data_IF_211762310024
#
_entry.id   IF_211762310024
#
_cell.length_a   1.000
_cell.length_b   1.000
_cell.length_c   1.000
_cell.angle_alpha   90.00
_cell.angle_beta   90.00
_cell.angle_gamma   90.00
#
_symmetry.space_group_name_H-M   'P 1'
#
loop_
_entity.id
_entity.type
_entity.pdbx_description
1 polymer ?
#
# COMPACT_ATOMS: atom_id res chain seq x y z
N UNK A 1 26.74 -1.88 -17.25
CA UNK A 1 25.35 -1.64 -17.61
C UNK A 1 25.42 -0.25 -16.72
N UNK A 2 24.67 0.71 -17.97
CA UNK A 2 24.33 2.04 -17.54
C UNK A 2 23.26 1.83 -16.88
N UNK A 3 23.27 2.00 -15.61
CA UNK A 3 21.76 2.60 -15.20
C UNK A 3 21.51 3.84 -14.94
N UNK A 4 20.83 3.98 -15.91
CA UNK A 4 20.01 4.87 -16.51
C UNK A 4 19.38 6.06 -15.37
N UNK A 5 19.66 6.99 -15.21
CA UNK A 5 19.10 8.14 -13.89
C UNK A 5 17.58 7.90 -14.15
N UNK A 6 17.80 8.32 -15.53
CA UNK A 6 15.88 8.17 -15.54
C UNK A 6 15.36 7.05 -15.59
N UNK A 7 16.01 5.91 -15.60
CA UNK A 7 14.94 4.20 -15.04
C UNK A 7 15.32 4.53 -13.46
N UNK A 8 16.15 5.05 -12.61
CA UNK A 8 15.57 5.24 -11.37
C UNK A 8 14.67 6.31 -11.10
N UNK A 9 14.43 7.36 -11.82
CA UNK A 9 13.41 8.06 -11.70
C UNK A 9 12.14 7.63 -12.17
N UNK A 10 11.84 7.09 -13.50
CA UNK A 10 10.30 6.30 -13.58
C UNK A 10 10.14 5.15 -12.30
N UNK A 11 11.05 5.12 -12.07
CA UNK A 11 10.83 3.71 -10.46
C UNK A 11 10.32 4.39 -9.05
N UNK A 12 10.87 5.23 -9.19
CA UNK A 12 10.70 5.95 -7.76
C UNK A 12 9.95 7.04 -7.64
N UNK A 13 9.87 8.18 -8.75
CA UNK A 13 9.14 9.22 -8.86
C UNK A 13 7.23 8.91 -8.20
N UNK A 14 6.79 7.41 -9.05
CA UNK A 14 5.34 7.75 -8.16
C UNK A 14 5.53 7.82 -7.00
N UNK A 15 6.23 6.85 -6.26
CA UNK A 15 6.11 6.72 -4.84
C UNK A 15 6.34 8.00 -4.38
N UNK A 16 7.36 9.05 -4.74
CA UNK A 16 8.16 10.38 -3.91
C UNK A 16 6.75 11.29 -4.31
N UNK A 17 6.50 11.37 -5.66
CA UNK A 17 5.04 12.22 -5.93
C UNK A 17 4.01 11.76 -4.73
N UNK A 18 3.77 10.67 -4.69
CA UNK A 18 2.42 10.07 -3.86
C UNK A 18 2.87 11.05 -2.14
N UNK A 19 4.23 10.50 -1.57
CA UNK A 19 4.55 10.75 -0.40
C UNK A 19 4.89 12.33 -0.11
N UNK A 20 5.23 13.00 -1.08
CA UNK A 20 5.46 14.64 -0.78
C UNK A 20 3.53 15.43 -1.18
N UNK A 21 3.36 14.75 -2.02
CA UNK A 21 1.99 15.40 -2.24
C UNK A 21 0.74 15.41 -1.09
N UNK A 22 0.79 14.21 -0.52
CA UNK A 22 0.17 13.44 0.52
C UNK A 22 0.52 14.52 1.82
N UNK A 23 1.92 14.58 2.04
CA UNK A 23 2.66 15.27 3.16
C UNK A 23 2.41 16.95 3.14
N UNK A 24 2.44 17.24 2.28
CA UNK A 24 2.27 19.23 1.66
C UNK A 24 0.86 19.21 1.81
N UNK A 25 -0.22 18.36 1.37
CA UNK A 25 -1.46 18.62 1.67
C UNK A 25 -1.83 18.78 3.23
N UNK A 26 -1.47 17.14 3.95
CA UNK A 26 -1.68 17.43 5.36
C UNK A 26 -0.96 18.66 5.74
N UNK A 27 0.66 18.84 5.92
CA UNK A 27 0.83 20.53 6.04
C UNK A 27 0.00 21.57 6.04
N UNK A 28 -0.59 22.10 4.41
CA UNK A 28 -1.27 22.78 4.61
C UNK A 28 -2.64 23.10 5.60
N UNK A 29 -3.54 21.86 5.70
CA UNK A 29 -4.08 21.82 6.39
C UNK A 29 -4.29 21.64 7.93
N UNK A 30 -3.23 21.18 8.13
CA UNK A 30 -2.70 21.68 9.71
C UNK A 30 -2.61 22.58 10.11
N UNK A 31 -1.98 23.78 9.10
CA UNK A 31 -1.76 25.18 8.93
C UNK A 31 -2.95 25.98 9.34
N UNK A 32 -4.47 25.26 8.88
CA UNK A 32 -5.59 26.00 9.05
C UNK A 32 -5.85 25.48 10.19
N UNK A 33 -5.39 24.90 11.35
CA UNK A 33 -6.33 23.69 11.75
C UNK A 33 -7.08 23.52 11.53
N UNK A 34 -7.38 22.80 10.43
CA UNK A 34 -8.08 21.62 10.02
C UNK A 34 -8.20 20.06 10.90
N UNK A 35 -8.99 19.91 11.77
CA UNK A 35 -8.88 18.68 12.67
C UNK A 35 -9.34 17.51 11.24
N UNK A 36 -8.56 16.20 11.53
CA UNK A 36 -8.86 15.03 10.87
C UNK A 36 -7.88 14.69 9.42
N UNK A 37 -6.94 16.39 9.33
CA UNK A 37 -6.39 16.51 8.28
C UNK A 37 -5.86 15.36 7.54
N UNK A 38 -5.22 13.84 8.08
CA UNK A 38 -4.53 13.15 7.55
C UNK A 38 -5.95 12.34 6.65
N UNK A 39 -7.26 12.00 7.25
CA UNK A 39 -8.10 11.48 6.81
C UNK A 39 -8.22 12.18 5.63
N UNK A 40 -8.97 13.38 5.71
CA UNK A 40 -8.96 14.41 4.58
C UNK A 40 -7.90 14.13 3.07
N UNK A 41 -7.45 14.06 3.99
CA UNK A 41 -6.10 14.22 2.77
C UNK A 41 -5.95 12.86 1.98
N UNK A 42 -6.56 11.70 2.74
CA UNK A 42 -6.44 10.50 1.80
C UNK A 42 -7.60 10.07 1.10
N UNK A 43 -9.10 10.88 1.80
CA UNK A 43 -9.71 11.13 0.71
C UNK A 43 -9.84 11.84 -0.55
N UNK A 44 -9.02 13.05 -0.14
CA UNK A 44 -8.83 14.14 -1.50
C UNK A 44 -7.96 13.23 -2.29
N UNK A 45 -6.78 12.37 -1.80
CA UNK A 45 -6.01 11.42 -2.44
C UNK A 45 -6.80 10.69 -3.92
N UNK A 46 -7.58 9.78 -3.20
CA UNK A 46 -8.30 8.65 -3.83
C UNK A 46 -8.76 8.82 -5.23
N UNK A 47 -9.37 9.89 -5.36
CA UNK A 47 -9.62 10.26 -7.04
C UNK A 47 -8.17 10.07 -8.20
N UNK A 48 -7.18 11.45 -7.24
CA UNK A 48 -5.97 11.30 -8.13
C UNK A 48 -5.44 10.04 -8.35
N UNK A 49 -5.24 9.24 -7.30
CA UNK A 49 -4.69 7.71 -7.50
C UNK A 49 -5.55 7.08 -8.15
N UNK A 50 -7.00 7.09 -8.75
CA UNK A 50 -7.41 6.20 -9.77
C UNK A 50 -7.48 6.78 -10.78
N UNK A 51 -7.34 8.02 -10.88
CA UNK A 51 -6.87 9.03 -12.26
C UNK A 51 -5.54 8.35 -12.90
N UNK A 52 -4.12 8.24 -12.05
CA UNK A 52 -3.42 8.09 -12.30
C UNK A 52 -2.97 6.21 -12.43
N UNK A 53 -3.50 5.72 -12.03
CA UNK A 53 -4.04 4.00 -12.32
C UNK A 53 -4.68 3.83 -13.38
N UNK A 54 -5.53 4.59 -14.01
CA UNK A 54 -6.41 4.70 -14.84
C UNK A 54 -5.69 5.11 -16.20
N UNK A 55 -5.02 6.04 -16.46
CA UNK A 55 -3.84 6.64 -16.84
C UNK A 55 -2.61 5.51 -17.40
N UNK A 56 -2.40 4.96 -16.19
CA UNK A 56 -1.18 3.82 -16.15
C UNK A 56 -1.96 2.17 -17.32
N UNK A 57 -2.76 1.95 -16.92
CA UNK A 57 -4.06 1.13 -17.19
C UNK A 57 -4.20 1.10 -19.19
N UNK A 58 -4.55 2.41 -19.39
CA UNK A 58 -5.08 2.77 -20.58
C UNK A 58 -3.93 2.91 -21.77
N UNK A 59 -2.54 3.08 -21.26
CA UNK A 59 -0.84 3.03 -21.99
C UNK A 59 -0.66 1.03 -22.46
N UNK A 60 -1.46 0.59 -21.59
CA UNK A 60 -1.23 -1.16 -21.49
C UNK A 60 -2.16 -1.91 -22.28
N UNK A 61 -3.39 -1.73 -22.87
CA UNK A 61 -4.14 -1.96 -23.73
C UNK A 61 -3.57 -2.64 -25.18
N UNK A 62 -2.27 -2.10 -25.71
CA UNK A 62 -1.52 -2.75 -26.88
C UNK A 62 -0.47 -3.53 -26.85
N UNK A 63 -0.07 -4.42 -25.93
CA UNK A 63 0.85 -5.11 -25.59
C UNK A 63 0.78 -6.55 -24.59
N UNK A 64 -0.28 -6.44 -24.17
CA UNK A 64 -0.75 -7.61 -23.20
C UNK A 64 -0.91 -9.29 -23.30
N UNK A 65 0.42 -9.72 -24.11
CA UNK A 65 0.06 -11.66 -23.76
C UNK A 65 0.66 -11.47 -21.94
N UNK A 66 -0.26 -10.99 -21.26
CA UNK A 66 -0.33 -10.83 -20.02
C UNK A 66 -1.56 -12.20 -19.54
N UNK A 67 -1.01 -13.36 -19.85
CA UNK A 67 -1.50 -14.40 -19.15
C UNK A 67 -1.00 -14.67 -17.90
N UNK A 68 -1.85 -13.36 -17.11
CA UNK A 68 -1.88 -14.06 -15.49
C UNK A 68 -2.69 -14.96 -15.11
N UNK A 69 -2.35 -16.06 -14.55
CA UNK A 69 -3.02 -17.58 -14.50
C UNK A 69 -3.83 -16.82 -13.63
N UNK A 70 -5.37 -17.83 -14.20
CA UNK A 70 -6.80 -17.51 -13.62
C UNK A 70 -6.78 -17.42 -11.48
N UNK A 71 -7.02 -16.41 -11.32
CA UNK A 71 -7.48 -16.82 -9.60
C UNK A 71 -7.75 -17.91 -9.24
N UNK A 72 -7.06 -18.76 -8.33
CA UNK A 72 -7.85 -20.10 -7.82
C UNK A 72 -8.14 -19.83 -6.80
N UNK A 73 -9.64 -20.55 -6.31
CA UNK A 73 -9.59 -20.38 -4.50
C UNK A 73 -8.45 -20.86 -3.29
N UNK A 74 -7.80 -21.70 -3.89
CA UNK A 74 -6.56 -22.41 -3.35
C UNK A 74 -5.21 -21.37 -3.12
N UNK A 75 -5.18 -19.89 -4.03
CA UNK A 75 -4.54 -18.71 -3.75
C UNK A 75 -5.17 -18.25 -2.88
N UNK A 76 -6.37 -18.23 -2.81
CA UNK A 76 -7.01 -17.24 -1.55
C UNK A 76 -6.76 -17.64 -0.28
N UNK A 77 -6.89 -19.15 -0.30
CA UNK A 77 -6.55 -19.89 0.79
C UNK A 77 -5.46 -19.73 1.49
N UNK A 78 -4.22 -19.90 0.56
CA UNK A 78 -2.88 -19.90 1.10
C UNK A 78 -2.91 -17.94 1.57
N UNK A 79 -3.23 -17.53 0.53
CA UNK A 79 -3.51 -15.66 0.88
C UNK A 79 -3.66 -15.28 2.43
N UNK A 80 -5.09 -16.16 2.63
CA UNK A 80 -5.90 -16.15 4.04
C UNK A 80 -4.44 -16.02 5.01
N UNK A 81 -4.61 -17.49 4.80
CA UNK A 81 -3.32 -18.15 5.93
C UNK A 81 -2.16 -16.98 6.25
N UNK A 82 -1.69 -16.78 5.44
CA UNK A 82 -0.84 -15.73 5.45
C UNK A 82 -0.97 -14.44 6.08
N UNK A 83 -2.03 -13.99 5.63
CA UNK A 83 -2.94 -12.94 6.06
C UNK A 83 -2.83 -13.23 7.60
N UNK A 84 -3.68 -14.12 8.03
CA UNK A 84 -3.81 -15.15 9.35
C UNK A 84 -2.59 -14.53 10.13
N UNK A 85 -1.46 -14.84 9.73
CA UNK A 85 -0.43 -15.80 10.53
C UNK A 85 0.29 -14.03 10.71
N UNK A 86 0.35 -12.75 9.96
CA UNK A 86 0.71 -11.64 9.85
C UNK A 86 0.21 -10.87 10.88
N UNK A 87 -1.08 -11.11 10.83
CA UNK A 87 -1.75 -10.28 12.08
C UNK A 87 -1.99 -10.92 12.76
N UNK A 88 -1.75 -12.46 13.56
CA UNK A 88 -1.30 -13.02 15.04
C UNK A 88 -0.05 -12.10 15.27
N UNK A 89 1.19 -12.20 14.14
CA UNK A 89 2.41 -12.00 14.46
C UNK A 89 2.29 -10.52 15.21
N UNK A 90 1.57 -9.74 14.31
CA UNK A 90 1.37 -7.92 14.77
C UNK A 90 0.83 -8.33 16.02
N UNK A 91 -0.15 -8.87 16.42
CA UNK A 91 -0.82 -8.50 17.43
C UNK A 91 -0.34 -9.05 18.43
N UNK A 92 0.53 -10.25 18.52
CA UNK A 92 1.77 -10.85 19.83
C UNK A 92 2.72 -9.59 20.01
N UNK A 93 3.29 -8.64 18.78
CA UNK A 93 4.13 -7.85 18.95
C UNK A 93 3.63 -6.48 19.52
N UNK A 94 2.43 -6.45 19.22
CA UNK A 94 1.96 -4.45 19.75
C UNK A 94 1.56 -4.81 21.03
N UNK A 95 2.08 -4.03 21.75
CA UNK A 95 1.43 -3.34 23.18
C UNK A 95 -0.04 -2.71 22.93
N UNK A 96 -1.12 -3.24 23.53
CA UNK A 96 -2.47 -2.57 23.10
C UNK A 96 -2.18 -1.12 23.86
N UNK A 97 -2.78 0.05 22.99
CA UNK A 97 -3.25 1.04 23.68
C UNK A 97 -4.63 1.61 22.78
N UNK A 98 -5.62 1.18 23.46
CA UNK A 98 -6.97 0.98 23.61
C UNK A 98 -6.81 2.56 23.34
N UNK A 99 -7.97 2.63 22.08
CA UNK A 99 -8.43 4.00 21.00
C UNK A 99 -9.44 4.00 21.47
N UNK A 100 -9.73 4.95 22.11
CA UNK A 100 -10.66 5.17 22.73
C UNK A 100 -12.17 5.82 21.91
N UNK A 101 -11.97 6.14 20.33
CA UNK A 101 -13.09 6.17 20.10
C UNK A 101 -13.07 5.63 18.03
N UNK A 102 -13.72 4.81 17.32
CA UNK A 102 -13.59 4.52 16.28
C UNK A 102 -14.86 6.01 15.47
N UNK A 103 -14.16 6.31 14.11
CA UNK A 103 -15.70 7.06 13.72
C UNK A 103 -15.32 6.47 12.23
N UNK A 104 -16.59 6.61 11.63
CA UNK A 104 -17.08 6.45 9.95
C UNK A 104 -15.93 6.71 9.79
N UNK A 105 -15.62 8.22 9.71
CA UNK A 105 -14.36 8.86 9.13
C UNK A 105 -13.12 8.02 9.27
N UNK A 106 -12.38 7.69 10.53
CA UNK A 106 -11.28 6.84 10.80
C UNK A 106 -11.38 5.28 9.50
N UNK A 107 -12.62 4.46 9.41
CA UNK A 107 -12.63 3.55 8.79
C UNK A 107 -12.79 3.53 7.47
N UNK A 108 -13.17 4.85 6.98
CA UNK A 108 -13.54 5.20 5.42
C UNK A 108 -11.52 5.50 5.26
N UNK A 109 -11.07 6.70 5.98
CA UNK A 109 -9.62 6.51 5.18
C UNK A 109 -8.36 5.68 5.92
N UNK A 110 -8.61 5.06 6.97
CA UNK A 110 -7.41 4.56 7.18
C UNK A 110 -7.69 2.59 7.05
N UNK A 111 -8.26 2.46 7.08
CA UNK A 111 -9.31 1.15 6.57
C UNK A 111 -9.15 0.36 4.92
N UNK A 112 -10.13 1.87 4.60
CA UNK A 112 -10.38 1.44 2.82
C UNK A 112 -9.31 2.74 2.29
N UNK A 113 -9.46 3.57 2.27
CA UNK A 113 -9.07 4.51 1.12
C UNK A 113 -7.65 4.76 1.37
N UNK A 114 -6.84 4.42 2.50
CA UNK A 114 -5.59 4.78 3.09
C UNK A 114 -4.86 3.44 2.05
N UNK A 115 -5.01 2.46 2.79
CA UNK A 115 -4.43 1.03 1.89
C UNK A 115 -4.44 1.04 0.01
N UNK A 116 -5.64 1.78 -0.01
CA UNK A 116 -6.13 1.72 -1.75
C UNK A 116 -5.12 2.43 -2.18
N UNK A 117 -4.95 3.64 -1.88
CA UNK A 117 -3.96 4.59 -2.11
C UNK A 117 -2.13 4.30 -2.24
N UNK A 118 -2.12 3.49 -1.28
CA UNK A 118 -1.34 3.14 -1.26
C UNK A 118 -0.35 2.15 -2.00
N UNK A 119 -1.21 1.01 -2.23
CA UNK A 119 -1.32 -0.27 -3.06
C UNK A 119 -1.36 0.29 -4.66
N UNK A 120 -2.03 1.08 -5.00
CA UNK A 120 -2.03 1.73 -6.42
C UNK A 120 -0.51 2.27 -6.60
N UNK A 121 0.17 3.45 -6.19
CA UNK A 121 1.64 3.70 -5.86
C UNK A 121 2.32 2.86 -5.99
N UNK A 122 2.49 2.31 -4.53
CA UNK A 122 3.42 0.93 -4.20
C UNK A 122 3.56 -0.27 -5.55
N UNK A 123 2.06 -0.91 -5.51
CA UNK A 123 2.85 -2.36 -6.31
C UNK A 123 1.77 -2.08 -7.74
N UNK A 124 0.94 -0.96 -7.84
CA UNK A 124 0.29 -1.19 -9.14
C UNK A 124 1.24 -0.47 -10.10
N UNK A 125 2.02 1.04 -9.20
CA UNK A 125 2.40 1.38 -10.79
C UNK A 125 4.29 1.14 -10.48
N UNK A 126 4.79 1.49 -8.76
CA UNK A 126 6.38 1.71 -8.99
C UNK A 126 6.81 0.22 -8.56
N UNK A 127 5.73 -0.84 -8.12
CA UNK A 127 6.44 -2.41 -8.05
C UNK A 127 6.68 -3.05 -9.52
N UNK A 128 5.45 -2.86 -10.23
CA UNK A 128 5.32 -3.28 -11.25
C UNK A 128 6.56 -2.53 -12.77
N UNK A 129 6.94 -1.41 -12.66
CA UNK A 129 7.66 -0.44 -13.12
C UNK A 129 9.57 -0.93 -12.68
N UNK A 130 9.93 -1.54 -11.44
CA UNK A 130 10.96 -1.74 -11.00
C UNK A 130 11.01 -2.97 -10.92
N UNK A 131 10.54 -4.06 -11.47
CA UNK A 131 10.29 -5.30 -11.76
C UNK A 131 10.88 -5.38 -12.85
N UNK A 132 10.47 -4.72 -13.97
CA UNK A 132 10.90 -4.73 -15.31
C UNK A 132 12.24 -3.85 -15.53
N UNK A 133 12.82 -3.01 -14.79
CA UNK A 133 13.93 -2.15 -14.51
C UNK A 133 15.00 -2.85 -14.07
N UNK A 134 14.54 -3.67 -12.86
CA UNK A 134 15.86 -4.08 -11.68
C UNK A 134 15.29 -5.49 -11.14
N UNK A 135 14.71 -6.07 -11.76
CA UNK A 135 13.82 -7.54 -11.15
C UNK A 135 13.30 -7.26 -9.83
N UNK A 136 12.35 -8.84 -9.92
CA UNK A 136 11.52 -8.51 -8.47
C UNK A 136 12.28 -8.62 -7.43
N UNK A 137 13.48 -8.87 -6.78
CA UNK A 137 14.03 -8.46 -5.34
C UNK A 137 14.47 -7.15 -5.27
N UNK A 138 15.23 -6.97 -5.55
CA UNK A 138 15.22 -4.90 -6.06
C UNK A 138 14.30 -4.25 -5.88
N UNK A 139 12.93 -4.55 -6.69
CA UNK A 139 11.57 -3.86 -6.64
C UNK A 139 11.21 -4.17 -5.69
N UNK A 140 11.06 -5.27 -4.72
CA UNK A 140 10.63 -5.75 -4.05
C UNK A 140 11.09 -4.94 -2.32
N UNK A 141 12.85 -5.29 -2.16
CA UNK A 141 13.15 -4.48 -1.33
C UNK A 141 12.78 -2.87 -1.32
N UNK A 142 12.83 -2.43 -2.46
CA UNK A 142 13.17 -0.93 -2.27
C UNK A 142 11.79 -0.02 -2.21
N UNK A 143 10.16 -1.15 -2.78
CA UNK A 143 9.19 -0.63 -2.72
C UNK A 143 8.53 -0.78 -1.16
N UNK A 144 9.06 -2.03 -0.90
CA UNK A 144 8.60 -2.39 0.76
C UNK A 144 9.13 -1.88 1.60
N UNK A 145 10.35 -1.01 1.74
CA UNK A 145 11.16 -0.48 1.99
C UNK A 145 10.38 1.18 2.70
N UNK A 146 10.63 1.54 1.53
CA UNK A 146 9.77 3.22 1.37
C UNK A 146 8.32 3.35 1.56
N UNK A 147 7.50 1.97 1.57
CA UNK A 147 6.49 1.55 2.24
C UNK A 147 6.67 2.06 3.98
N UNK A 148 7.11 0.86 4.75
CA UNK A 148 7.49 0.82 5.72
C UNK A 148 8.09 2.37 6.42
N UNK A 149 9.12 3.31 5.71
CA UNK A 149 9.55 4.04 6.44
C UNK A 149 8.52 5.43 6.53
N UNK A 150 7.13 5.18 6.29
CA UNK A 150 6.06 6.49 5.98
C UNK A 150 5.04 5.69 7.48
N UNK A 151 5.44 5.01 8.42
CA UNK A 151 4.97 4.60 8.98
C UNK A 151 5.56 5.00 10.14
N UNK A 152 4.77 5.18 11.78
CA UNK A 152 5.33 6.14 12.92
C UNK A 152 5.74 4.72 13.78
N UNK A 153 7.25 4.89 14.23
CA UNK A 153 7.48 3.91 15.48
C UNK A 153 8.10 2.29 14.79
N UNK A 154 9.29 2.31 15.20
CA UNK A 154 10.16 1.41 14.87
C UNK A 154 9.45 -0.22 14.86
N UNK A 155 8.79 -0.68 15.70
CA UNK A 155 7.88 -1.87 15.57
C UNK A 155 7.06 -1.60 14.06
N UNK A 156 6.17 -0.28 14.04
CA UNK A 156 5.01 -0.29 12.91
C UNK A 156 6.35 -0.40 11.52
N UNK A 157 7.41 0.30 11.67
CA UNK A 157 8.16 0.08 10.45
C UNK A 157 8.59 -1.18 9.88
N UNK A 158 9.06 -1.99 11.22
CA UNK A 158 9.47 -3.37 10.65
C UNK A 158 8.57 -4.37 10.47
N UNK A 159 7.13 -4.15 10.90
CA UNK A 159 5.87 -5.06 10.53
C UNK A 159 5.57 -4.68 8.99
N UNK A 160 4.83 -2.85 8.57
CA UNK A 160 4.89 -2.14 7.72
C UNK A 160 6.03 -2.89 6.27
N UNK A 161 7.44 -3.11 6.71
CA UNK A 161 8.03 -3.76 6.08
C UNK A 161 7.94 -5.03 5.35
N UNK A 162 7.30 -5.93 6.18
CA UNK A 162 7.25 -7.47 6.29
C UNK A 162 5.77 -7.57 5.45
N UNK A 163 4.97 -6.49 5.75
CA UNK A 163 3.53 -6.47 5.00
C UNK A 163 4.12 -6.19 3.77
N UNK A 164 4.61 -5.24 3.21
CA UNK A 164 4.84 -4.51 2.10
C UNK A 164 5.93 -5.94 1.02
N UNK A 165 6.38 -6.94 1.61
CA UNK A 165 7.57 -7.88 0.55
C UNK A 165 6.32 -8.95 0.74
N UNK A 166 4.67 -9.30 1.72
CA UNK A 166 4.38 -10.04 1.61
C UNK A 166 3.28 -9.90 0.10
N UNK A 167 2.59 -8.04 0.37
CA UNK A 167 2.05 -7.32 -0.86
C UNK A 167 2.36 -7.73 -1.97
N UNK A 168 4.28 -7.42 -2.47
CA UNK A 168 4.81 -7.57 -3.42
C UNK A 168 4.87 -9.12 -3.78
N UNK A 169 4.94 -9.72 -3.37
CA UNK A 169 4.83 -11.42 -3.88
C UNK A 169 3.51 -11.79 -4.35
N UNK A 170 2.49 -11.34 -3.48
CA UNK A 170 0.54 -11.31 -3.92
C UNK A 170 0.44 -11.09 -5.12
N UNK A 171 1.02 -9.44 -5.29
CA UNK A 171 0.85 -8.77 -6.81
C UNK A 171 1.34 -9.71 -7.91
N UNK A 172 2.99 -9.66 -7.81
CA UNK A 172 3.70 -10.39 -8.46
C UNK A 172 3.18 -12.24 -8.94
N UNK A 173 2.81 -12.64 -8.03
CA UNK A 173 1.94 -13.96 -8.56
C UNK A 173 0.42 -13.69 -9.19
N UNK A 174 -0.02 -12.76 -8.83
CA UNK A 174 -1.17 -12.80 -9.52
C UNK A 174 -1.93 -11.43 -10.31
N UNK A 175 -0.71 -10.13 -10.42
CA UNK A 175 -1.07 -9.34 -11.47
C UNK A 175 -2.24 -8.58 -11.62
N UNK A 176 -2.69 -8.29 -10.05
CA UNK A 176 -3.87 -7.59 -9.69
C UNK A 176 -4.03 -7.32 -8.48
N UNK A 177 -3.92 -5.43 -8.69
CA UNK A 177 -3.61 -4.67 -7.56
C UNK A 177 -5.13 -4.86 -6.50
N UNK A 178 -6.65 -5.21 -7.23
CA UNK A 178 -7.84 -5.25 -6.34
C UNK A 178 -7.64 -6.34 -4.94
N UNK A 179 -6.85 -7.68 -5.42
CA UNK A 179 -6.14 -8.44 -4.38
C UNK A 179 -5.49 -8.00 -3.38
N UNK A 180 -4.47 -7.39 -4.10
CA UNK A 180 -3.53 -6.74 -3.13
C UNK A 180 -3.99 -5.67 -2.11
N UNK A 181 -4.67 -4.82 -2.64
CA UNK A 181 -5.76 -3.55 -1.84
C UNK A 181 -6.48 -4.37 -1.03
N UNK A 182 -7.78 -5.64 -1.27
CA UNK A 182 -8.41 -6.49 -0.38
C UNK A 182 -7.51 -6.56 0.70
N UNK A 183 -6.34 -7.36 0.68
CA UNK A 183 -5.77 -8.09 1.66
C UNK A 183 -5.13 -6.96 2.44
N UNK A 184 -4.87 -5.91 2.32
CA UNK A 184 -3.87 -5.14 2.81
C UNK A 184 -5.15 -4.15 3.86
N UNK A 185 -6.54 -4.12 2.90
CA UNK A 185 -8.12 -3.62 3.60
C UNK A 185 -8.02 -4.67 4.73
N UNK A 186 -8.28 -6.18 4.72
CA UNK A 186 -8.57 -6.47 5.43
C UNK A 186 -8.12 -6.72 6.44
N UNK A 187 -6.21 -6.56 6.45
CA UNK A 187 -5.14 -6.31 7.56
C UNK A 187 -5.56 -5.12 8.28
N UNK A 188 -5.91 -4.43 7.86
CA UNK A 188 -5.97 -2.98 8.32
C UNK A 188 -7.23 -3.24 9.32
N UNK A 189 -8.47 -3.78 8.78
CA UNK A 189 -9.59 -3.47 9.51
C UNK A 189 -9.74 -4.36 10.61
N UNK A 190 -8.55 -5.94 10.73
CA UNK A 190 -8.38 -6.74 11.98
C UNK A 190 -7.87 -6.01 12.75
N UNK A 191 -6.88 -5.13 12.48
CA UNK A 191 -5.74 -4.66 13.61
C UNK A 191 -6.84 -3.81 14.25
N UNK A 192 -7.66 -3.03 13.27
CA UNK A 192 -8.38 -1.99 14.00
C UNK A 192 -9.55 -2.25 14.97
N UNK A 193 -10.21 -3.42 14.46
CA UNK A 193 -11.36 -4.23 15.71
C UNK A 193 -10.38 -4.63 16.85
N UNK A 194 -9.02 -5.14 16.69
CA UNK A 194 -8.30 -5.22 17.74
C UNK A 194 -7.90 -4.43 18.94
N UNK A 195 -7.47 -3.16 18.19
CA UNK A 195 -7.31 -1.62 18.90
C UNK A 195 -8.16 -1.34 19.54
N UNK A 196 -9.73 -1.64 19.31
CA UNK A 196 -10.56 -0.85 20.17
C UNK A 196 -11.29 -1.38 20.49
N UNK A 197 -11.31 -3.10 20.64
CA UNK A 197 -11.57 -4.24 21.57
C UNK A 197 -10.96 -4.56 22.92
N UNK A 198 -9.62 -4.53 22.44
CA UNK A 198 -8.38 -5.22 23.61
C UNK A 198 -7.43 -3.80 23.89
#
# INVERSE_FOLDING_TARGET
>A
MRTNIKNWFDFLSPIFIFIIFQATLNFLLMRFSVGNSSAIVTIIMFPFALFAYFLMRHGKKENANVTGKPFRWIDFLKCSLIVILFVVITIVVSESTHVNKLTVLSILSMVLLGPTNEEIFYRGISFVKGERLYGVATSMFITSLLFAVTHKGIKAIILAFALGCILCIVQKKHGRIEIVAIMHILINLFLTIYYYIF
#
